data_IF_344051705033
#
_entry.id   IF_344051705033
#
_cell.length_a   1.000
_cell.length_b   1.000
_cell.length_c   1.000
_cell.angle_alpha   90.00
_cell.angle_beta   90.00
_cell.angle_gamma   90.00
#
_symmetry.space_group_name_H-M   'P 1'
#
loop_
_entity.id
_entity.type
_entity.pdbx_description
1 polymer ?
#
# COMPACT_ATOMS: atom_id res chain seq x y z
N UNK A 1 -4.09 -5.93 11.36
CA UNK A 1 -2.38 -6.04 11.42
C UNK A 1 -1.72 -6.58 12.66
N UNK A 2 -2.73 -6.32 14.21
CA UNK A 2 -2.14 -7.13 15.34
C UNK A 2 -1.87 -8.90 15.90
N UNK A 3 -2.57 -9.09 14.49
CA UNK A 3 -2.08 -10.97 13.66
C UNK A 3 -1.08 -10.96 12.95
N UNK A 4 -0.54 -10.11 12.29
CA UNK A 4 0.83 -9.56 11.47
C UNK A 4 2.41 -9.64 12.21
N UNK A 5 3.06 -9.85 11.39
CA UNK A 5 3.85 -9.96 11.81
C UNK A 5 4.50 -8.76 12.42
N UNK A 6 5.44 -7.53 13.28
CA UNK A 6 6.12 -6.42 12.83
C UNK A 6 6.92 -6.26 11.78
N UNK A 7 6.72 -4.94 10.96
CA UNK A 7 6.83 -4.73 9.93
C UNK A 7 5.69 -4.80 9.02
N UNK A 8 5.06 -5.84 9.25
CA UNK A 8 3.43 -5.84 8.33
C UNK A 8 2.71 -4.47 8.44
N UNK A 9 2.55 -4.16 7.03
CA UNK A 9 1.69 -2.69 6.65
C UNK A 9 0.71 -3.07 6.10
N UNK A 10 -0.05 -1.46 6.05
CA UNK A 10 -1.18 -1.51 4.82
C UNK A 10 -1.31 0.02 4.67
N UNK A 11 -0.86 0.05 3.20
CA UNK A 11 -1.50 1.75 2.69
C UNK A 11 -3.12 1.99 2.71
N UNK A 12 -3.27 3.16 3.26
CA UNK A 12 -5.18 3.41 3.20
C UNK A 12 -5.26 4.97 3.33
N UNK A 13 -6.49 5.70 2.63
CA UNK A 13 -6.38 6.94 3.11
C UNK A 13 -6.41 7.41 4.00
N UNK A 14 -5.46 8.49 4.52
CA UNK A 14 -6.00 9.25 5.93
C UNK A 14 -7.25 9.83 6.17
N UNK A 15 -7.82 9.90 7.31
CA UNK A 15 -9.03 9.88 7.94
C UNK A 15 -8.61 11.06 8.47
N UNK A 16 -7.45 11.99 8.67
CA UNK A 16 -7.40 13.30 9.33
C UNK A 16 -6.78 14.08 8.51
N UNK A 17 -6.15 13.57 7.41
CA UNK A 17 -5.94 14.71 5.85
C UNK A 17 -6.62 14.26 4.74
N UNK A 18 -7.16 15.41 4.20
CA UNK A 18 -8.42 14.66 2.98
C UNK A 18 -7.09 14.62 1.66
N UNK A 19 -7.11 13.70 0.67
CA UNK A 19 -6.68 13.30 0.06
C UNK A 19 -5.03 13.00 -0.16
N UNK A 20 -4.91 12.89 1.31
CA UNK A 20 -3.17 11.97 1.43
C UNK A 20 -3.68 10.26 1.88
N UNK A 21 -2.62 9.82 1.38
CA UNK A 21 -2.38 8.31 2.41
C UNK A 21 -1.52 8.44 3.20
N UNK A 22 -2.01 7.16 4.24
CA UNK A 22 -1.49 6.67 5.48
C UNK A 22 -0.80 5.73 5.48
N UNK A 23 0.40 5.24 5.67
CA UNK A 23 1.31 3.79 5.86
C UNK A 23 0.52 3.68 7.51
N UNK A 24 0.11 2.74 7.22
CA UNK A 24 0.21 1.85 8.50
C UNK A 24 0.31 0.76 8.99
N UNK A 25 1.32 0.58 10.04
CA UNK A 25 2.64 -0.68 10.24
C UNK A 25 2.29 -1.09 11.63
N UNK A 26 2.76 -2.52 11.56
CA UNK A 26 2.57 -3.36 12.75
C UNK A 26 4.06 -3.03 12.98
N UNK A 27 4.41 -2.51 14.82
CA UNK A 27 5.59 -1.84 15.40
C UNK A 27 5.50 -3.25 16.58
N UNK A 28 7.08 -2.99 17.22
CA UNK A 28 7.26 -3.55 18.68
C UNK A 28 6.32 -2.78 19.35
N UNK A 29 5.84 -3.55 20.28
CA UNK A 29 5.13 -2.90 21.66
C UNK A 29 5.90 -2.39 22.60
N UNK A 30 7.34 -2.01 22.53
CA UNK A 30 8.19 -1.23 22.85
C UNK A 30 8.34 0.36 22.35
N UNK A 31 7.91 0.37 21.16
CA UNK A 31 7.58 1.27 20.16
C UNK A 31 6.71 2.38 20.53
N UNK A 32 5.40 1.40 20.50
CA UNK A 32 3.95 2.10 20.43
C UNK A 32 2.94 0.76 21.02
N UNK A 33 3.20 1.11 22.42
CA UNK A 33 1.84 0.52 23.21
C UNK A 33 0.39 -0.28 22.48
N UNK A 34 0.03 0.18 21.10
CA UNK A 34 -1.08 -0.10 20.62
C UNK A 34 -0.93 -1.19 19.39
N UNK A 35 0.83 -1.51 19.78
CA UNK A 35 1.53 -1.98 18.25
C UNK A 35 0.97 -1.54 17.17
N UNK A 36 0.67 -0.25 16.64
CA UNK A 36 0.25 -0.09 15.32
C UNK A 36 0.59 1.14 15.59
N UNK A 37 1.80 1.87 14.60
CA UNK A 37 1.88 3.11 13.79
C UNK A 37 1.58 3.44 12.91
N UNK A 38 0.99 5.05 12.61
CA UNK A 38 0.72 5.27 11.45
C UNK A 38 1.35 6.70 10.90
N UNK A 39 2.16 6.75 9.29
CA UNK A 39 2.96 7.19 8.99
C UNK A 39 2.31 8.16 8.12
N UNK A 40 1.93 9.47 7.89
CA UNK A 40 1.29 10.85 6.79
C UNK A 40 2.55 10.15 5.35
N UNK A 41 1.85 9.80 4.80
CA UNK A 41 2.51 9.98 3.32
C UNK A 41 2.25 11.36 2.52
N UNK A 42 3.05 12.04 1.93
CA UNK A 42 2.73 13.38 1.43
C UNK A 42 3.32 12.84 -0.12
N UNK A 43 2.59 13.82 -0.98
CA UNK A 43 3.08 14.07 -2.33
C UNK A 43 3.73 15.85 -2.34
N UNK A 44 4.79 15.62 -3.19
CA UNK A 44 5.10 16.66 -2.86
C UNK A 44 6.36 16.97 -4.71
N UNK A 45 6.53 17.55 -5.57
CA UNK A 45 6.91 18.12 -6.70
C UNK A 45 8.13 17.00 -7.04
N UNK A 46 8.88 16.39 -6.01
CA UNK A 46 9.73 15.23 -5.98
C UNK A 46 9.50 13.75 -5.75
N UNK A 47 8.00 13.57 -5.17
CA UNK A 47 7.26 12.40 -5.98
C UNK A 47 6.49 12.36 -4.19
N UNK A 48 6.68 11.30 -3.72
CA UNK A 48 6.14 10.41 -2.62
C UNK A 48 7.43 10.35 -1.40
N UNK A 49 6.90 10.74 -0.09
CA UNK A 49 7.69 10.99 1.28
C UNK A 49 6.99 10.34 2.53
N UNK A 50 7.12 9.84 3.21
CA UNK A 50 6.83 9.99 4.35
C UNK A 50 7.12 11.22 5.40
N UNK A 51 6.00 11.51 5.78
CA UNK A 51 5.68 13.21 6.40
C UNK A 51 7.39 12.86 8.02
N UNK A 52 8.12 14.00 7.96
CA UNK A 52 9.07 14.01 8.57
C UNK A 52 10.80 13.11 8.59
N UNK A 53 10.14 12.39 6.98
CA UNK A 53 11.31 11.56 6.21
C UNK A 53 12.13 12.74 5.25
N UNK A 54 13.12 12.36 5.30
CA UNK A 54 14.18 13.55 3.99
C UNK A 54 13.98 12.91 2.72
N UNK A 55 13.97 11.47 3.01
CA UNK A 55 14.05 10.92 1.50
C UNK A 55 12.92 10.97 0.61
N UNK A 56 12.48 11.48 -0.61
CA UNK A 56 11.53 10.92 -1.79
C UNK A 56 11.81 10.27 -2.49
N UNK A 57 10.31 9.36 -3.00
CA UNK A 57 10.26 8.66 -3.89
C UNK A 57 9.22 9.01 -5.32
N UNK A 58 9.74 8.29 -6.63
CA UNK A 58 8.93 8.86 -7.65
C UNK A 58 7.49 8.25 -7.53
N UNK A 59 7.22 7.42 -6.47
CA UNK A 59 6.17 6.38 -6.74
C UNK A 59 6.12 6.09 -5.19
N UNK A 60 4.54 5.10 -4.27
CA UNK A 60 4.37 4.80 -3.35
C UNK A 60 5.09 3.85 -3.45
N UNK A 61 5.01 2.50 -4.81
CA UNK A 61 5.98 1.05 -4.85
C UNK A 61 6.83 1.40 -4.34
N UNK A 62 8.10 2.25 -4.92
CA UNK A 62 9.29 2.49 -4.60
C UNK A 62 9.69 3.03 -3.18
N UNK A 63 8.94 3.47 -2.52
CA UNK A 63 9.00 4.22 -1.08
C UNK A 63 8.91 2.86 -0.63
N UNK A 64 7.83 2.54 -1.04
CA UNK A 64 7.71 0.89 -0.05
C UNK A 64 8.63 0.06 -0.18
N UNK A 65 9.19 -0.48 -0.89
CA UNK A 65 10.33 -1.48 -1.63
C UNK A 65 11.78 -0.90 -0.78
N UNK A 66 12.07 0.26 -0.86
CA UNK A 66 12.97 0.95 -0.31
C UNK A 66 12.84 0.80 1.49
N UNK A 67 11.77 0.80 2.09
CA UNK A 67 11.48 0.71 3.63
C UNK A 67 11.77 -1.08 3.65
N UNK A 68 11.07 -1.86 2.71
CA UNK A 68 11.39 -3.09 2.94
C UNK A 68 12.52 -4.02 3.22
N UNK A 69 13.43 -2.70 2.71
CA UNK A 69 15.43 -3.02 2.84
C UNK A 69 15.76 -2.47 4.07
N UNK A 70 15.50 -1.02 4.20
CA UNK A 70 15.94 -0.35 5.16
C UNK A 70 14.99 0.23 6.00
N UNK A 71 14.56 0.15 7.31
CA UNK A 71 13.64 1.08 8.07
C UNK A 71 14.20 2.30 8.00
N UNK A 72 15.36 3.03 8.24
CA UNK A 72 15.41 4.14 8.11
C UNK A 72 15.06 4.57 9.46
N UNK A 73 14.29 5.92 9.58
CA UNK A 73 13.09 6.28 10.73
C UNK A 73 12.14 5.48 11.33
N UNK A 74 11.97 4.37 10.54
CA UNK A 74 11.15 3.67 10.86
C UNK A 74 11.35 2.70 12.04
N UNK A 75 10.62 1.96 13.03
CA UNK A 75 11.17 0.95 13.96
C UNK A 75 11.55 -0.32 13.70
N UNK A 76 11.03 -0.61 12.50
CA UNK A 76 11.05 -1.97 11.88
C UNK A 76 10.83 -2.06 10.56
N UNK A 77 11.93 -2.65 9.44
CA UNK A 77 11.64 -2.93 8.00
C UNK A 77 9.93 -3.23 7.24
N UNK A 78 9.50 -2.59 6.40
CA UNK A 78 8.32 -3.22 6.32
C UNK A 78 8.47 -4.71 5.36
N UNK A 79 7.18 -4.99 6.21
CA UNK A 79 7.39 -6.79 5.41
C UNK A 79 6.14 -6.77 4.72
N UNK A 80 6.13 -7.29 3.09
CA UNK A 80 4.95 -8.00 2.91
C UNK A 80 3.87 -8.71 3.55
N UNK A 81 2.57 -8.53 4.25
CA UNK A 81 2.03 -9.62 5.03
C UNK A 81 1.79 -11.21 3.59
N UNK A 82 2.14 -12.04 4.56
CA UNK A 82 1.40 -13.17 3.78
C UNK A 82 -0.12 -12.84 3.81
N UNK A 83 -0.45 -12.75 2.01
CA UNK A 83 -1.97 -12.59 2.39
C UNK A 83 -2.15 -14.36 1.92
N UNK A 84 -2.32 -14.79 3.33
CA UNK A 84 -2.46 -16.35 3.52
C UNK A 84 -3.82 -16.64 2.62
N UNK A 85 -3.52 -17.13 1.63
CA UNK A 85 -4.57 -17.36 0.55
C UNK A 85 -5.81 -17.55 0.27
N UNK A 86 -6.59 -16.06 1.21
CA UNK A 86 -7.67 -15.63 1.30
C UNK A 86 -8.48 -15.89 -0.61
N UNK A 87 -7.88 -16.52 -1.42
CA UNK A 87 -7.63 -16.35 -2.17
C UNK A 87 -7.62 -18.08 -2.69
N UNK A 88 -8.28 -18.54 -1.85
CA UNK A 88 -8.42 -20.29 -1.91
C UNK A 88 -9.98 -20.21 -2.30
N UNK A 89 -10.30 -19.99 -3.31
CA UNK A 89 -11.33 -20.88 -3.88
C UNK A 89 -11.89 -22.05 -2.96
N UNK A 90 -12.69 -21.46 -2.10
CA UNK A 90 -13.58 -23.16 -1.93
C UNK A 90 -13.81 -23.77 -3.41
N UNK A 91 -13.32 -24.70 -3.49
CA UNK A 91 -13.84 -25.78 -4.37
C UNK A 91 -13.47 -25.43 -5.84
N UNK A 92 -12.48 -26.75 -6.56
CA UNK A 92 -12.18 -27.38 -7.75
C UNK A 92 -11.94 -26.41 -9.12
N UNK A 93 -10.85 -27.05 -9.49
CA UNK A 93 -11.02 -26.59 -11.16
C UNK A 93 -11.17 -25.42 -11.61
N UNK A 94 -10.10 -24.55 -11.88
CA UNK A 94 -9.72 -24.17 -13.39
C UNK A 94 -8.57 -23.46 -13.43
N UNK A 95 -7.27 -24.35 -14.14
CA UNK A 95 -5.96 -23.44 -14.31
C UNK A 95 -6.73 -22.94 -16.00
N UNK A 96 -7.42 -21.68 -15.99
CA UNK A 96 -7.42 -20.55 -16.72
C UNK A 96 -7.02 -19.81 -17.07
N UNK A 97 -5.68 -19.41 -16.86
CA UNK A 97 -4.91 -18.07 -17.25
C UNK A 97 -4.94 -18.08 -18.81
N UNK A 98 -5.69 -17.22 -19.34
CA UNK A 98 -5.59 -17.28 -21.16
C UNK A 98 -4.06 -16.58 -21.06
N UNK A 99 -3.42 -16.90 -22.38
CA UNK A 99 -2.61 -16.39 -22.67
C UNK A 99 -2.35 -15.13 -22.78
N UNK A 100 -1.54 -14.19 -22.37
CA UNK A 100 -1.48 -12.59 -22.29
C UNK A 100 -1.28 -12.21 -24.21
N UNK A 101 -2.29 -12.35 -24.92
CA UNK A 101 -2.61 -11.80 -26.09
C UNK A 101 -3.81 -10.75 -26.07
N UNK A 102 -2.87 -9.35 -26.93
CA UNK A 102 -3.77 -8.17 -26.92
C UNK A 102 -3.48 -6.88 -25.82
N UNK A 103 -2.45 -5.97 -25.99
CA UNK A 103 -2.65 -4.72 -26.20
C UNK A 103 -3.67 -4.18 -27.02
N UNK A 104 -4.79 -3.86 -26.33
CA UNK A 104 -5.40 -2.62 -26.73
C UNK A 104 -6.89 -2.33 -25.96
N UNK A 105 -6.43 -0.74 -26.00
CA UNK A 105 -7.87 0.00 -25.47
C UNK A 105 -7.53 0.59 -24.36
N UNK A 106 -7.10 2.10 -24.43
CA UNK A 106 -7.08 2.52 -23.03
C UNK A 106 -8.24 3.94 -23.14
N UNK A 107 -9.14 3.18 -23.96
CA UNK A 107 -9.82 4.65 -24.28
C UNK A 107 -11.42 4.12 -23.90
N UNK A 108 -11.56 3.66 -22.58
CA UNK A 108 -12.71 3.16 -22.26
C UNK A 108 -13.25 3.67 -20.79
N UNK A 109 -12.14 3.77 -19.82
CA UNK A 109 -12.04 4.47 -18.61
C UNK A 109 -13.06 5.87 -18.58
N UNK A 110 -12.46 7.03 -19.56
CA UNK A 110 -12.98 8.09 -19.82
C UNK A 110 -14.75 8.13 -19.75
N UNK A 111 -15.43 7.38 -20.35
CA UNK A 111 -17.31 7.72 -21.09
C UNK A 111 -17.62 7.20 -19.07
N UNK A 112 -17.23 6.73 -18.70
CA UNK A 112 -18.03 6.02 -17.17
C UNK A 112 -17.98 7.16 -15.75
N UNK A 113 -16.82 8.45 -15.93
CA UNK A 113 -17.31 8.63 -15.08
C UNK A 113 -17.96 10.25 -15.26
N UNK A 114 -18.46 10.34 -16.68
CA UNK A 114 -19.16 11.54 -17.12
C UNK A 114 -20.63 11.22 -17.15
N UNK A 115 -21.74 9.70 -15.98
CA UNK A 115 -22.75 9.69 -16.02
C UNK A 115 -23.32 9.66 -14.69
N UNK A 116 -22.34 9.59 -13.87
CA UNK A 116 -22.88 9.74 -12.05
C UNK A 116 -23.24 10.86 -11.51
N UNK A 117 -22.71 12.16 -12.95
CA UNK A 117 -23.34 13.74 -12.71
C UNK A 117 -24.77 14.41 -13.17
N UNK A 118 -25.89 13.30 -12.85
CA UNK A 118 -26.97 14.51 -12.53
C UNK A 118 -27.62 13.88 -11.40
#
# INVERSE_FOLDING_TARGET
LLAQPEGAFVLRFSESKKKCLALSVRVPFTHNPTGVSHYLIVRNERGFKINGFNKSFPSIPMLVTHHSVMPELLPCRLIFAHWDNTWKCDNANNYDYPPCDDYDDCELIDKRISKDLI
#
